data_IF_530250427102
#
_entry.id   IF_530250427102
#
_cell.length_a   1.000
_cell.length_b   1.000
_cell.length_c   1.000
_cell.angle_alpha   90.00
_cell.angle_beta   90.00
_cell.angle_gamma   90.00
#
_symmetry.space_group_name_H-M   'P 1'
#
loop_
_entity.id
_entity.type
_entity.pdbx_description
1 polymer ?
#
# COMPACT_ATOMS: atom_id res chain seq x y z
N UNK A 1 12.41 -4.88 -13.50
CA UNK A 1 11.55 -5.73 -13.56
C UNK A 1 9.81 -5.05 -13.39
N UNK A 2 8.86 -6.06 -14.05
CA UNK A 2 7.30 -5.19 -14.53
C UNK A 2 6.81 -5.73 -13.03
N UNK A 3 5.83 -4.72 -12.85
CA UNK A 3 5.38 -3.76 -11.25
C UNK A 3 4.13 -5.19 -11.47
N UNK A 4 3.77 -6.20 -10.60
CA UNK A 4 2.80 -7.67 -10.64
C UNK A 4 1.79 -7.49 -8.70
N UNK A 5 0.86 -7.75 -9.76
CA UNK A 5 -0.57 -7.69 -8.19
C UNK A 5 -1.43 -9.09 -8.48
N UNK A 6 -1.72 -9.22 -7.28
CA UNK A 6 -2.77 -10.80 -7.28
C UNK A 6 -3.85 -10.19 -7.56
N UNK A 7 -4.86 -10.69 -8.42
CA UNK A 7 -5.80 -10.83 -8.73
C UNK A 7 -6.87 -11.59 -8.47
N UNK A 8 -7.67 -11.78 -7.39
CA UNK A 8 -8.86 -12.94 -6.70
C UNK A 8 -9.89 -12.65 -7.10
N UNK A 9 -10.93 -13.66 -8.19
CA UNK A 9 -12.18 -13.49 -7.69
C UNK A 9 -13.30 -14.84 -7.32
N UNK A 10 -13.84 -14.61 -6.04
CA UNK A 10 -14.41 -15.24 -5.45
C UNK A 10 -16.03 -15.45 -5.72
N UNK A 11 -16.08 -16.59 -6.63
CA UNK A 11 -17.31 -17.03 -6.92
C UNK A 11 -18.70 -17.06 -6.53
N UNK A 12 -19.63 -16.57 -6.68
CA UNK A 12 -21.08 -16.56 -5.84
C UNK A 12 -21.40 -18.41 -5.33
N UNK A 13 -21.13 -19.22 -5.51
CA UNK A 13 -20.54 -20.60 -5.03
C UNK A 13 -19.53 -21.23 -4.37
N UNK A 14 -18.32 -20.02 -3.72
CA UNK A 14 -17.43 -20.06 -2.74
C UNK A 14 -16.18 -20.26 -3.50
N UNK A 15 -16.19 -20.68 -5.38
CA UNK A 15 -14.76 -21.49 -5.55
C UNK A 15 -14.26 -19.83 -6.01
N UNK A 16 -12.85 -20.14 -5.56
CA UNK A 16 -12.13 -18.79 -6.79
C UNK A 16 -10.92 -19.13 -7.20
N UNK A 17 -10.84 -17.74 -8.12
CA UNK A 17 -9.96 -17.62 -9.24
C UNK A 17 -8.52 -17.00 -8.99
N UNK A 18 -7.44 -17.46 -9.05
CA UNK A 18 -6.37 -16.36 -9.08
C UNK A 18 -5.97 -16.39 -10.84
N UNK A 19 -5.62 -14.82 -10.77
CA UNK A 19 -5.02 -14.11 -11.86
C UNK A 19 -3.96 -13.31 -11.11
N UNK A 20 -3.25 -12.98 -12.07
CA UNK A 20 -2.05 -11.91 -11.60
C UNK A 20 -2.01 -10.77 -13.15
N UNK A 21 -1.82 -9.51 -13.24
CA UNK A 21 -1.46 -8.30 -13.94
C UNK A 21 -0.04 -7.75 -13.55
N UNK A 22 0.67 -7.46 -14.81
CA UNK A 22 1.82 -6.85 -14.68
C UNK A 22 1.94 -5.27 -14.67
N UNK A 23 0.50 -4.87 -14.29
CA UNK A 23 0.64 -3.69 -14.04
C UNK A 23 -0.35 -3.09 -12.56
N UNK A 24 0.56 -3.72 -11.27
CA UNK A 24 0.29 -2.89 -10.00
C UNK A 24 0.22 -1.40 -9.80
N UNK A 25 1.55 -0.66 -10.02
CA UNK A 25 0.89 0.44 -9.92
C UNK A 25 0.16 1.26 -10.32
N UNK A 26 -0.78 1.51 -9.37
CA UNK A 26 -2.04 2.44 -9.99
C UNK A 26 -3.11 1.46 -10.21
N UNK A 27 -3.12 0.69 -10.15
CA UNK A 27 -4.03 -0.60 -9.59
C UNK A 27 -5.05 -0.08 -9.06
N UNK A 28 -5.17 0.23 -7.84
CA UNK A 28 -5.99 1.08 -6.78
C UNK A 28 -6.95 2.43 -7.98
N UNK A 29 -6.52 3.17 -8.61
CA UNK A 29 -7.11 4.12 -9.91
C UNK A 29 -8.23 3.49 -10.91
N UNK A 30 -7.89 1.40 -11.23
CA UNK A 30 -8.91 0.84 -12.11
C UNK A 30 -9.83 0.73 -11.21
N UNK A 31 -9.85 0.99 -9.96
CA UNK A 31 -11.24 0.34 -8.81
C UNK A 31 -12.34 1.63 -9.30
N UNK A 32 -12.10 2.92 -9.83
CA UNK A 32 -12.55 3.94 -9.81
C UNK A 32 -13.40 3.64 -11.06
N UNK A 33 -13.26 2.68 -11.80
CA UNK A 33 -14.03 2.42 -13.15
C UNK A 33 -15.10 1.75 -12.57
N UNK A 34 -15.25 0.83 -11.30
CA UNK A 34 -16.35 -0.10 -10.77
C UNK A 34 -16.14 -1.23 -10.93
N UNK A 35 -17.47 -2.08 -10.86
CA UNK A 35 -17.30 -3.66 -10.76
C UNK A 35 -17.16 -4.04 -12.02
N UNK A 36 -18.04 -4.03 -12.77
CA UNK A 36 -17.97 -4.06 -14.48
C UNK A 36 -17.01 -4.13 -14.85
N UNK A 37 -16.03 -2.83 -15.47
CA UNK A 37 -14.82 -2.84 -15.74
C UNK A 37 -14.03 -3.54 -15.39
N UNK A 38 -13.68 -3.92 -14.05
CA UNK A 38 -13.04 -4.35 -13.34
C UNK A 38 -12.78 -6.01 -13.80
N UNK A 39 -14.35 -6.50 -13.83
CA UNK A 39 -14.32 -7.56 -14.20
C UNK A 39 -14.21 -8.08 -15.33
N UNK A 40 -14.37 -7.39 -16.60
CA UNK A 40 -14.09 -7.37 -17.96
C UNK A 40 -12.55 -7.22 -18.52
N UNK A 41 -11.76 -6.88 -17.09
CA UNK A 41 -10.53 -7.23 -17.55
C UNK A 41 -9.91 -8.33 -17.24
N UNK A 42 -10.58 -9.61 -16.54
CA UNK A 42 -9.76 -10.32 -16.39
C UNK A 42 -9.72 -11.74 -16.91
N UNK A 43 -10.55 -11.74 -18.23
CA UNK A 43 -10.13 -12.28 -19.49
C UNK A 43 -8.86 -12.30 -20.06
N UNK A 44 -8.31 -11.37 -19.40
CA UNK A 44 -6.86 -11.05 -20.39
C UNK A 44 -6.12 -10.60 -19.74
N UNK A 45 -6.03 -11.22 -18.46
CA UNK A 45 -5.20 -11.66 -16.95
C UNK A 45 -4.27 -13.04 -17.19
N UNK A 46 -3.15 -13.25 -16.65
CA UNK A 46 -2.30 -14.19 -16.55
C UNK A 46 -3.16 -15.58 -15.53
N UNK A 47 -3.28 -16.63 -15.62
CA UNK A 47 -4.09 -17.42 -14.40
C UNK A 47 -3.24 -18.87 -14.67
N UNK A 48 -2.15 -18.48 -14.11
CA UNK A 48 -0.81 -19.69 -14.14
C UNK A 48 -0.66 -20.09 -12.73
N UNK A 49 -1.87 -19.71 -11.90
CA UNK A 49 -2.11 -20.73 -10.77
C UNK A 49 -1.12 -20.33 -9.16
N UNK A 50 0.13 -19.20 -9.58
CA UNK A 50 0.96 -18.60 -9.23
C UNK A 50 0.42 -17.59 -8.24
N UNK A 51 0.90 -17.87 -6.58
CA UNK A 51 0.79 -16.73 -5.75
C UNK A 51 1.46 -15.75 -5.92
N UNK A 52 1.79 -14.45 -6.02
CA UNK A 52 3.16 -13.90 -5.62
C UNK A 52 3.05 -13.54 -4.03
N UNK A 53 3.86 -13.38 -3.90
CA UNK A 53 4.80 -13.43 -2.38
C UNK A 53 4.35 -11.55 -1.97
N UNK A 54 4.74 -11.48 -0.52
CA UNK A 54 4.99 -10.13 -0.10
C UNK A 54 5.86 -9.33 -0.42
N UNK A 55 7.01 -9.75 -1.08
CA UNK A 55 8.42 -8.56 -2.07
C UNK A 55 7.90 -8.73 -3.41
N UNK A 56 6.72 -9.87 -3.86
CA UNK A 56 7.00 -9.59 -5.76
C UNK A 56 5.37 -8.68 -5.93
N UNK A 57 4.43 -8.80 -4.75
CA UNK A 57 3.52 -8.37 -5.27
C UNK A 57 3.49 -6.83 -4.23
N UNK A 58 3.63 -6.13 -5.28
CA UNK A 58 3.13 -4.25 -5.54
C UNK A 58 1.58 -4.41 -4.98
N UNK A 59 0.84 -4.81 -5.33
CA UNK A 59 -1.01 -4.71 -5.48
C UNK A 59 -1.41 -5.76 -5.02
N UNK A 60 -2.58 -6.14 -4.64
CA UNK A 60 -3.65 -6.64 -5.18
C UNK A 60 -5.01 -6.51 -4.76
N UNK A 61 -5.82 -7.14 -5.61
CA UNK A 61 -7.31 -6.92 -5.40
C UNK A 61 -7.71 -8.44 -5.46
N UNK A 62 -8.98 -8.59 -4.35
CA UNK A 62 -9.85 -9.53 -4.33
C UNK A 62 -11.49 -9.14 -4.40
N UNK A 63 -12.26 -9.99 -5.47
CA UNK A 63 -13.91 -9.12 -5.40
C UNK A 63 -13.78 -10.99 -4.81
N UNK A 64 -15.21 -10.53 -3.68
CA UNK A 64 -16.17 -11.77 -3.67
C UNK A 64 -17.61 -11.25 -4.09
N UNK A 65 -18.03 -12.38 -5.17
CA UNK A 65 -19.13 -11.42 -6.02
C UNK A 65 -20.04 -12.13 -5.30
N UNK A 66 -20.53 -12.93 -4.62
CA UNK A 66 -21.45 -13.32 -3.62
C UNK A 66 -21.71 -12.32 -2.44
N UNK A 67 -20.39 -11.95 -1.52
CA UNK A 67 -21.02 -11.45 -0.36
C UNK A 67 -20.77 -9.74 -0.66
N UNK A 68 -20.52 -9.55 -2.00
CA UNK A 68 -19.95 -8.02 -2.70
C UNK A 68 -19.11 -7.08 -1.85
N UNK A 69 -17.96 -7.94 -1.58
CA UNK A 69 -16.53 -7.70 -0.73
C UNK A 69 -15.74 -7.28 -1.75
N UNK A 70 -14.99 -5.99 -1.70
CA UNK A 70 -13.74 -5.04 -2.43
C UNK A 70 -12.88 -5.35 -1.05
N UNK A 71 -11.49 -6.23 -1.21
CA UNK A 71 -10.38 -6.02 -0.54
C UNK A 71 -9.43 -5.43 -1.63
N UNK A 72 -8.16 -4.71 -1.26
CA UNK A 72 -7.08 -4.27 -1.72
C UNK A 72 -5.94 -3.76 -1.26
N UNK A 73 -5.03 -4.10 -1.55
CA UNK A 73 -3.79 -2.77 -1.12
C UNK A 73 -3.26 -2.53 -2.48
N UNK A 74 -2.02 -1.82 -2.27
CA UNK A 74 -1.32 -1.15 -3.61
C UNK A 74 0.12 -0.37 -2.71
N UNK A 75 0.95 -0.50 -3.08
CA UNK A 75 2.37 -0.17 -2.22
C UNK A 75 2.73 1.54 -3.21
N UNK A 76 1.61 2.11 -4.11
CA UNK A 76 1.90 3.18 -4.40
C UNK A 76 0.28 3.61 -5.00
N UNK A 77 0.18 5.17 -4.85
CA UNK A 77 -0.93 5.68 -5.51
C UNK A 77 -1.57 6.14 -4.85
N UNK A 78 -2.80 6.78 -4.64
CA UNK A 78 -3.29 7.93 -4.43
C UNK A 78 -4.05 6.87 -2.92
N UNK A 79 -4.19 5.95 -2.92
CA UNK A 79 -4.60 4.67 -1.61
C UNK A 79 -3.38 5.15 -0.64
N UNK A 80 -2.35 5.22 -0.90
CA UNK A 80 -1.39 5.09 0.08
C UNK A 80 -0.71 6.39 0.07
N UNK A 81 -0.96 7.72 -0.18
CA UNK A 81 -0.92 8.84 -0.15
C UNK A 81 -1.94 9.52 1.15
N UNK A 82 -1.16 10.24 1.96
CA UNK A 82 -1.85 10.71 3.22
C UNK A 82 -3.10 12.09 2.70
N UNK A 83 -2.73 12.96 1.31
CA UNK A 83 -3.36 13.58 1.04
C UNK A 83 -4.36 13.66 0.71
N UNK A 84 -4.42 11.97 -0.62
CA UNK A 84 -5.62 11.73 -1.65
C UNK A 84 -6.17 10.71 -1.18
N UNK A 85 -5.59 9.78 -0.10
CA UNK A 85 -6.31 8.38 0.66
C UNK A 85 -7.60 8.55 1.11
N UNK A 86 -8.00 9.21 1.90
CA UNK A 86 -9.69 9.99 1.61
C UNK A 86 -10.00 10.25 0.84
N UNK A 87 -10.26 11.09 -0.13
CA UNK A 87 -10.64 11.20 -1.09
C UNK A 87 -10.88 9.73 -2.29
N UNK A 88 -9.54 8.85 -2.33
CA UNK A 88 -9.49 8.13 -3.33
C UNK A 88 -10.31 6.36 -2.75
N UNK A 89 -10.99 6.61 -1.08
CA UNK A 89 -11.55 5.96 -0.67
C UNK A 89 -13.17 6.45 -0.58
N UNK A 90 -12.97 7.69 -1.02
CA UNK A 90 -14.73 8.10 -1.39
C UNK A 90 -15.33 7.88 -2.48
N UNK A 91 -14.36 8.29 -3.51
CA UNK A 91 -14.33 7.90 -5.09
C UNK A 91 -14.66 6.21 -5.53
N UNK A 92 -13.53 5.31 -4.49
CA UNK A 92 -14.13 4.29 -4.95
C UNK A 92 -15.33 3.37 -3.92
N UNK A 93 -15.67 3.97 -3.16
CA UNK A 93 -17.27 4.00 -2.60
C UNK A 93 -18.41 4.04 -3.18
N UNK A 94 -18.34 5.22 -3.81
CA UNK A 94 -19.23 5.71 -5.06
C UNK A 94 -18.86 4.92 -6.15
N UNK A 95 -17.82 4.69 -7.04
CA UNK A 95 -17.87 3.71 -7.81
C UNK A 95 -18.24 2.04 -7.55
N UNK A 96 -18.13 1.91 -6.55
CA UNK A 96 -18.89 0.19 -5.90
C UNK A 96 -19.89 -0.16 -5.15
N UNK A 97 -21.16 0.74 -5.53
CA UNK A 97 -22.08 1.13 -4.72
C UNK A 97 -22.61 -0.67 -4.36
N UNK A 98 -23.22 -0.49 -2.89
CA UNK A 98 -23.67 -1.40 -2.62
C UNK A 98 -22.35 -2.83 -1.83
N UNK A 99 -20.80 -2.49 -2.11
CA UNK A 99 -20.07 -3.00 -1.79
C UNK A 99 -19.55 -2.31 -0.65
N UNK A 100 -19.08 -3.75 0.10
CA UNK A 100 -17.92 -3.00 1.09
C UNK A 100 -16.88 -2.98 0.62
N UNK A 101 -15.84 -2.32 0.95
CA UNK A 101 -14.46 -1.66 0.84
C UNK A 101 -13.63 -1.77 2.03
N UNK A 102 -12.64 -2.36 1.41
CA UNK A 102 -11.63 -2.46 2.54
C UNK A 102 -9.89 -2.37 2.07
N UNK A 103 -9.09 -2.31 2.93
CA UNK A 103 -7.55 -1.93 2.97
C UNK A 103 -7.64 -3.28 3.28
N UNK A 104 -5.96 -3.59 3.12
CA UNK A 104 -5.55 -5.05 3.70
C UNK A 104 -4.16 -4.75 3.85
N UNK A 105 -3.67 -4.60 5.52
CA UNK A 105 -2.55 -4.12 5.77
C UNK A 105 -1.47 -4.94 5.71
N UNK A 106 -2.02 -6.62 6.01
CA UNK A 106 -1.04 -7.35 5.41
C UNK A 106 -0.88 -8.56 4.06
N UNK A 107 -1.45 -7.02 3.42
CA UNK A 107 -1.22 -7.74 1.67
C UNK A 107 -1.34 -8.90 1.33
N UNK A 108 -0.86 -9.76 0.69
CA UNK A 108 -1.04 -10.93 0.21
C UNK A 108 -1.82 -12.01 1.16
N UNK A 109 -1.06 -12.09 2.44
CA UNK A 109 -1.48 -12.91 3.45
C UNK A 109 -2.84 -12.93 3.74
N UNK A 110 -2.98 -11.08 4.15
CA UNK A 110 -5.04 -11.30 3.78
C UNK A 110 -5.44 -11.85 2.99
N UNK A 111 -5.32 -11.74 1.73
CA UNK A 111 -5.62 -12.30 0.61
C UNK A 111 -6.29 -13.73 0.68
N UNK A 112 -5.30 -14.11 0.78
CA UNK A 112 -5.13 -15.96 1.16
C UNK A 112 -5.76 -16.05 2.40
N UNK A 113 -5.93 -15.79 3.52
CA UNK A 113 -6.55 -16.09 4.50
C UNK A 113 -8.08 -16.31 4.30
N UNK A 114 -8.75 -14.89 3.40
CA UNK A 114 -10.21 -14.45 3.51
C UNK A 114 -10.58 -15.75 2.45
N UNK A 115 -9.93 -16.57 1.78
CA UNK A 115 -9.92 -17.48 0.78
C UNK A 115 -10.06 -19.07 1.49
N UNK A 116 -9.58 -18.71 3.19
CA UNK A 116 -9.33 -19.84 3.95
C UNK A 116 -8.15 -20.92 3.36
N UNK A 117 -7.05 -20.15 2.89
CA UNK A 117 -5.87 -20.73 2.48
C UNK A 117 -4.69 -20.26 3.32
N UNK A 118 -3.35 -21.28 3.60
CA UNK A 118 -2.33 -20.70 4.69
C UNK A 118 -1.80 -19.45 4.44
N UNK A 119 -1.74 -18.32 4.98
CA UNK A 119 -0.89 -16.64 4.75
C UNK A 119 0.67 -16.71 4.74
N UNK A 120 0.80 -17.94 5.27
CA UNK A 120 2.57 -18.14 5.23
C UNK A 120 3.05 -18.61 4.16
N UNK A 121 2.48 -19.40 3.06
CA UNK A 121 2.69 -19.39 1.80
C UNK A 121 3.59 -18.54 1.04
N UNK A 122 2.96 -17.21 1.24
CA UNK A 122 3.38 -15.96 0.56
C UNK A 122 3.88 -14.89 0.77
N UNK A 123 4.95 -15.69 2.03
CA UNK A 123 5.86 -15.24 3.05
C UNK A 123 7.55 -15.45 2.10
N UNK A 124 7.56 -14.06 2.09
CA UNK A 124 9.55 -14.42 1.81
C UNK A 124 9.93 -14.99 2.97
N UNK A 125 10.23 -15.91 3.47
CA UNK A 125 11.08 -16.25 4.26
C UNK A 125 12.76 -16.00 4.34
N UNK A 126 13.09 -16.18 3.84
CA UNK A 126 14.74 -16.16 3.29
C UNK A 126 15.35 -14.27 3.15
N UNK A 127 14.18 -13.40 2.82
CA UNK A 127 14.58 -12.13 3.30
C UNK A 127 14.75 -11.13 4.44
N UNK A 128 16.33 -10.98 5.08
CA UNK A 128 16.05 -10.01 5.83
C UNK A 128 15.58 -8.98 5.88
N UNK A 129 15.04 -8.21 6.99
CA UNK A 129 14.35 -6.84 6.72
C UNK A 129 15.61 -5.74 6.09
N UNK A 130 14.80 -5.01 5.26
CA UNK A 130 15.89 -3.92 4.37
C UNK A 130 15.80 -2.75 5.39
N UNK A 131 16.82 -2.65 5.77
CA UNK A 131 16.56 -1.30 7.30
C UNK A 131 16.67 -0.23 6.29
N UNK A 132 15.42 0.53 6.68
CA UNK A 132 15.45 2.01 5.63
C UNK A 132 16.45 2.64 6.41
N UNK A 133 17.28 3.94 5.46
CA UNK A 133 17.86 5.42 6.08
C UNK A 133 17.25 6.10 6.94
N UNK A 134 17.97 6.79 7.61
CA UNK A 134 17.32 7.83 8.13
C UNK A 134 17.50 9.31 7.52
N UNK A 135 16.67 9.91 7.21
CA UNK A 135 16.82 11.30 6.52
C UNK A 135 16.87 12.70 6.92
N UNK A 136 17.92 13.49 6.86
CA UNK A 136 18.32 14.26 7.45
C UNK A 136 17.19 15.55 7.19
N UNK A 137 16.97 16.48 7.82
CA UNK A 137 16.22 17.82 7.39
C UNK A 137 16.53 18.42 6.34
N UNK A 138 15.88 18.31 5.11
CA UNK A 138 16.47 19.24 3.94
C UNK A 138 16.93 17.96 2.74
N UNK A 139 16.78 16.88 3.38
CA UNK A 139 17.22 15.73 2.30
C UNK A 139 16.52 15.95 1.18
N UNK A 140 17.12 15.30 -0.02
CA UNK A 140 16.24 15.16 -1.61
C UNK A 140 14.92 14.85 -1.78
N UNK A 141 15.43 13.41 -1.04
CA UNK A 141 13.80 12.64 -0.76
C UNK A 141 12.67 13.18 0.21
N UNK A 142 12.41 14.33 0.43
CA UNK A 142 11.63 14.53 1.58
C UNK A 142 11.23 16.13 0.81
N UNK A 143 11.26 16.55 -0.27
CA UNK A 143 11.55 17.89 -1.17
C UNK A 143 9.90 17.99 -2.03
N UNK A 144 9.32 16.82 -2.07
CA UNK A 144 8.55 16.42 -2.57
C UNK A 144 6.68 16.68 -1.57
N UNK A 145 5.66 16.66 -2.35
CA UNK A 145 4.76 17.52 -1.35
C UNK A 145 4.07 16.01 -0.25
N UNK A 146 3.78 14.86 -1.06
CA UNK A 146 3.89 13.74 -0.53
C UNK A 146 5.53 12.72 -0.24
N UNK A 147 5.89 13.07 0.62
CA UNK A 147 7.75 12.65 0.64
C UNK A 147 7.40 11.01 1.22
N UNK A 148 7.69 9.82 0.99
CA UNK A 148 8.18 8.69 0.64
C UNK A 148 8.85 8.81 2.58
N UNK A 149 8.49 9.27 3.20
CA UNK A 149 8.89 8.83 4.56
C UNK A 149 8.28 8.44 5.65
N UNK A 150 8.59 7.77 6.79
CA UNK A 150 7.80 7.18 7.81
C UNK A 150 8.51 8.04 9.00
N UNK A 151 8.06 9.28 9.87
CA UNK A 151 7.77 10.09 10.87
C UNK A 151 7.89 8.86 12.04
N UNK A 152 9.07 9.47 13.19
CA UNK A 152 9.01 8.46 13.88
C UNK A 152 8.94 9.76 15.72
N UNK A 153 8.37 9.81 16.32
CA UNK A 153 8.49 10.26 17.44
C UNK A 153 8.70 9.42 18.53
N UNK A 154 9.65 10.01 19.15
CA UNK A 154 10.21 9.63 20.87
C UNK A 154 10.12 10.45 22.22
N UNK A 155 8.97 9.83 22.92
CA UNK A 155 8.17 10.80 24.01
C UNK A 155 7.86 12.17 23.33
N UNK A 156 8.21 13.39 24.14
CA UNK A 156 7.89 14.78 23.74
C UNK A 156 8.90 15.31 22.88
N UNK A 157 10.17 14.71 22.84
CA UNK A 157 11.15 15.51 22.96
C UNK A 157 12.27 15.16 21.37
N UNK A 158 11.81 14.37 20.92
CA UNK A 158 12.65 13.60 19.44
C UNK A 158 11.66 13.53 18.61
N UNK A 159 12.44 13.86 17.26
CA UNK A 159 11.44 13.33 16.31
C UNK A 159 12.58 12.85 15.00
N UNK A 160 12.56 12.14 13.89
CA UNK A 160 13.04 11.72 13.54
C UNK A 160 12.24 11.15 11.70
N UNK A 161 13.01 11.50 10.88
CA UNK A 161 11.96 10.43 9.56
C UNK A 161 13.00 9.59 8.95
N UNK A 162 12.58 8.82 8.89
CA UNK A 162 13.19 7.23 7.90
C UNK A 162 12.49 7.53 6.50
N UNK A 163 13.15 6.84 5.25
CA UNK A 163 12.49 6.47 4.30
C UNK A 163 11.78 5.26 3.92
N UNK A 164 10.76 5.18 3.35
CA UNK A 164 9.60 4.24 3.58
C UNK A 164 10.00 3.21 2.04
N UNK A 165 10.47 4.18 1.32
CA UNK A 165 11.32 2.91 0.03
C UNK A 165 11.85 1.59 0.44
N UNK A 166 11.66 1.39 2.31
CA UNK A 166 12.25 0.04 2.80
C UNK A 166 10.90 -0.66 3.37
N UNK A 167 11.93 -1.68 4.04
CA UNK A 167 10.94 -2.29 5.28
C UNK A 167 10.56 -1.31 6.35
N UNK A 168 9.10 -1.25 7.04
CA UNK A 168 9.20 -0.33 7.85
C UNK A 168 9.96 0.09 8.98
N UNK A 169 9.88 0.91 9.48
CA UNK A 169 10.83 0.47 10.59
C UNK A 169 10.96 0.03 11.60
N UNK A 170 9.63 -0.39 11.96
CA UNK A 170 8.61 -0.68 13.17
C UNK A 170 9.38 -2.45 13.69
N UNK A 171 9.56 -3.05 12.52
CA UNK A 171 9.71 -4.28 12.38
C UNK A 171 11.28 -4.59 12.55
N UNK A 172 12.04 -3.42 12.67
CA UNK A 172 13.42 -3.33 13.64
C UNK A 172 13.34 -4.25 15.13
N UNK A 173 12.48 -4.02 15.63
CA UNK A 173 12.06 -4.19 16.71
C UNK A 173 12.63 -3.01 17.93
N UNK A 174 13.22 -3.77 19.11
CA UNK A 174 13.38 -3.02 19.93
C UNK A 174 15.06 -2.33 19.34
N UNK A 175 15.50 -3.16 18.41
CA UNK A 175 16.74 -2.46 17.51
C UNK A 175 17.13 -1.14 17.23
N UNK A 176 15.93 -0.95 17.05
CA UNK A 176 15.19 0.79 16.13
C UNK A 176 15.71 1.64 17.50
N UNK A 177 15.57 1.42 18.66
CA UNK A 177 16.12 2.00 19.50
C UNK A 177 17.66 2.65 19.35
N UNK A 178 18.09 1.83 19.36
CA UNK A 178 19.82 1.88 19.02
C UNK A 178 19.80 2.69 18.07
N UNK A 179 19.54 2.52 17.04
CA UNK A 179 20.11 3.14 15.72
C UNK A 179 19.08 4.78 15.97
N UNK A 180 18.06 5.41 16.68
CA UNK A 180 17.78 6.30 16.99
C UNK A 180 18.45 6.98 17.39
N UNK A 181 19.20 6.53 18.51
CA UNK A 181 20.54 7.35 19.27
C UNK A 181 21.73 8.22 18.55
N UNK A 182 21.81 7.49 17.17
CA UNK A 182 22.90 8.42 16.31
C UNK A 182 21.81 8.94 14.83
N UNK A 183 20.74 9.09 14.99
CA UNK A 183 20.01 9.34 13.92
C UNK A 183 19.86 11.24 13.63
N UNK A 184 19.75 11.35 12.33
CA UNK A 184 19.24 12.76 12.12
C UNK A 184 18.07 12.96 13.01
N UNK A 185 18.09 14.21 13.95
CA UNK A 185 16.99 14.83 14.32
C UNK A 185 15.98 15.82 13.38
N UNK A 186 14.72 15.68 13.42
CA UNK A 186 13.65 17.07 12.84
C UNK A 186 13.38 17.51 13.95
N UNK A 187 13.24 18.44 14.30
CA UNK A 187 12.60 19.31 15.33
C UNK A 187 10.97 18.97 15.38
N UNK A 188 10.07 19.18 14.77
CA UNK A 188 8.89 18.56 14.37
C UNK A 188 8.90 18.30 12.64
N UNK A 189 8.10 17.63 12.69
CA UNK A 189 7.67 16.65 11.26
C UNK A 189 6.24 17.48 10.99
N UNK A 190 6.58 18.00 9.99
CA UNK A 190 4.90 18.87 9.22
C UNK A 190 5.04 18.49 7.89
N UNK A 191 5.70 17.11 7.46
CA UNK A 191 5.44 16.68 6.02
C UNK A 191 3.99 15.74 5.89
N UNK A 192 3.77 15.20 4.68
CA UNK A 192 2.32 14.48 4.58
C UNK A 192 2.78 13.20 4.03
N UNK A 193 3.70 12.72 5.52
CA UNK A 193 4.54 11.19 5.36
C UNK A 193 3.27 10.10 5.28
N UNK A 194 3.38 9.16 4.66
CA UNK A 194 2.55 7.41 4.79
C UNK A 194 2.90 7.02 5.82
N UNK A 195 3.59 7.23 7.13
CA UNK A 195 4.06 6.35 7.52
C UNK A 195 4.60 6.73 8.87
N UNK A 196 3.69 6.11 10.48
CA UNK A 196 4.66 6.85 11.56
C UNK A 196 4.72 5.78 12.77
N UNK A 197 5.64 5.89 13.52
CA UNK A 197 5.57 5.39 15.01
C UNK A 197 5.89 5.94 15.94
N UNK A 198 5.22 6.24 16.72
CA UNK A 198 5.09 6.99 18.12
C UNK A 198 5.65 6.01 19.11
N UNK A 199 6.99 6.52 19.83
CA UNK A 199 7.72 5.60 20.82
C UNK A 199 7.73 6.13 22.46
N UNK A 200 6.76 5.50 23.27
CA UNK A 200 6.85 5.95 24.86
C UNK A 200 8.18 5.90 25.55
N UNK A 201 9.29 5.90 25.73
CA UNK A 201 10.01 4.91 26.27
C UNK A 201 10.04 4.79 28.00
N UNK A 202 8.95 5.97 28.39
CA UNK A 202 9.00 6.06 30.17
C UNK A 202 7.68 5.05 30.66
N UNK A 203 6.79 4.65 29.39
CA UNK A 203 6.02 3.75 29.96
C UNK A 203 5.98 3.00 28.22
N UNK A 204 6.75 1.58 28.44
CA UNK A 204 6.99 1.58 27.11
C UNK A 204 6.10 0.81 26.29
N UNK A 205 5.58 1.69 25.36
CA UNK A 205 4.03 1.82 24.43
C UNK A 205 4.85 2.36 23.37
N UNK A 206 4.28 1.52 22.32
CA UNK A 206 4.62 1.75 20.92
C UNK A 206 3.15 2.05 20.16
N UNK A 207 3.06 2.67 19.04
CA UNK A 207 1.75 3.52 18.47
C UNK A 207 2.29 3.41 17.45
N UNK A 208 1.95 2.96 16.04
CA UNK A 208 2.32 2.82 14.71
C UNK A 208 1.00 2.71 14.00
N UNK A 209 1.43 3.35 12.64
CA UNK A 209 0.38 3.63 11.39
C UNK A 209 1.10 3.57 10.19
N UNK A 210 0.10 3.10 9.02
CA UNK A 210 0.91 2.50 7.66
C UNK A 210 -0.22 2.73 6.40
N UNK A 211 0.05 3.85 5.23
CA UNK A 211 -1.11 3.97 4.29
C UNK A 211 -1.10 2.54 3.58
N UNK A 212 0.78 2.36 3.52
CA UNK A 212 0.61 1.10 2.94
C UNK A 212 0.46 -0.21 3.26
N UNK A 213 0.49 -1.27 2.96
CA UNK A 213 0.71 -2.04 3.20
C UNK A 213 1.59 -2.96 3.58
N UNK A 214 2.51 -3.80 4.78
CA UNK A 214 3.41 -3.88 5.79
C UNK A 214 2.95 -5.34 5.87
N UNK A 215 4.05 -6.05 4.90
CA UNK A 215 4.42 -7.66 5.24
C UNK A 215 4.13 -7.93 7.23
N UNK A 216 3.55 -8.56 7.39
CA UNK A 216 3.67 -9.20 8.88
C UNK A 216 3.14 -8.04 9.90
N UNK A 217 2.39 -6.94 9.55
CA UNK A 217 1.71 -5.92 10.26
C UNK A 217 1.27 -6.45 11.50
N UNK A 218 0.39 -7.55 11.53
CA UNK A 218 -0.15 -8.07 12.90
C UNK A 218 0.63 -8.89 13.64
N UNK A 219 2.26 -8.99 13.16
CA UNK A 219 3.07 -9.44 13.72
C UNK A 219 4.34 -8.82 15.12
N UNK A 220 4.15 -7.56 14.45
CA UNK A 220 4.83 -6.53 15.16
C UNK A 220 4.82 -6.60 16.62
N UNK A 221 3.79 -7.06 17.35
CA UNK A 221 4.25 -7.03 18.73
C UNK A 221 5.23 -7.83 19.18
N UNK A 222 5.06 -9.07 18.29
CA UNK A 222 6.33 -10.19 18.67
C UNK A 222 7.87 -9.72 19.00
N UNK A 223 8.35 -8.48 17.77
CA UNK A 223 9.16 -7.94 17.43
C UNK A 223 9.70 -6.37 18.87
N UNK A 224 8.96 -6.99 20.05
CA UNK A 224 8.65 -6.19 20.72
C UNK A 224 8.58 -6.16 22.01
N UNK A 225 9.48 -7.09 22.73
CA UNK A 225 9.18 -7.71 23.84
C UNK A 225 9.17 -6.52 25.07
N UNK A 226 8.85 -6.65 25.73
CA UNK A 226 8.14 -5.93 27.13
C UNK A 226 7.61 -4.41 26.61
N UNK A 227 7.10 -4.33 25.34
CA UNK A 227 6.43 -3.05 25.33
C UNK A 227 4.93 -3.10 24.98
N UNK A 228 3.84 -2.68 24.91
CA UNK A 228 3.04 -2.51 24.69
C UNK A 228 2.91 -2.09 23.37
N UNK A 229 2.19 -2.72 21.96
CA UNK A 229 2.09 -2.22 20.74
C UNK A 229 1.09 -2.01 20.69
N UNK A 230 0.67 -1.41 19.82
CA UNK A 230 -0.84 -0.99 18.90
C UNK A 230 -0.72 -0.62 17.51
N UNK A 231 -1.36 -1.04 16.84
CA UNK A 231 -1.30 -0.59 15.19
C UNK A 231 -2.60 -0.27 14.88
N UNK A 232 -2.25 1.37 14.75
CA UNK A 232 -3.22 2.44 14.85
C UNK A 232 -3.69 2.67 13.24
N UNK A 233 -3.26 1.86 12.15
CA UNK A 233 -3.72 1.26 10.78
C UNK A 233 -3.36 2.72 9.96
N UNK A 234 -4.81 3.58 9.80
CA UNK A 234 -4.48 4.43 8.78
C UNK A 234 -4.79 6.02 9.76
N UNK A 235 -5.24 5.58 11.13
CA UNK A 235 -5.20 7.10 12.02
C UNK A 235 -4.39 7.50 12.09
N UNK A 236 -3.55 8.43 11.27
CA UNK A 236 -2.34 9.24 11.93
C UNK A 236 -2.48 10.19 12.65
N UNK A 237 -3.90 10.94 12.44
CA UNK A 237 -3.98 11.85 13.37
C UNK A 237 -4.42 11.25 15.11
N UNK A 238 -4.07 9.94 15.15
CA UNK A 238 -3.71 9.66 16.32
C UNK A 238 -2.66 9.85 17.04
N UNK A 239 -1.35 9.63 16.42
CA UNK A 239 -0.33 9.89 16.45
C UNK A 239 0.11 11.42 16.55
N UNK A 240 -0.75 12.29 15.70
CA UNK A 240 -0.77 13.76 16.27
C UNK A 240 -1.28 13.99 17.64
N UNK A 241 -2.24 13.01 18.09
CA UNK A 241 -3.08 13.20 19.65
C UNK A 241 -1.75 12.91 20.44
N UNK A 242 -0.68 11.62 20.33
CA UNK A 242 0.50 11.28 21.07
C UNK A 242 1.07 12.28 21.20
N UNK A 243 1.50 12.95 20.57
CA UNK A 243 2.79 13.99 20.87
C UNK A 243 2.69 15.55 19.56
N UNK A 244 3.39 16.56 19.99
CA UNK A 244 3.23 17.82 19.72
C UNK A 244 5.08 17.43 18.31
N UNK A 245 4.91 17.12 18.01
CA UNK A 245 6.30 16.57 17.35
C UNK A 245 5.83 16.23 15.83
N UNK A 246 4.59 15.83 15.89
CA UNK A 246 4.12 15.20 13.98
C UNK A 246 2.74 16.01 14.02
N UNK A 247 2.92 16.86 13.20
CA UNK A 247 2.32 17.75 12.90
C UNK A 247 1.53 17.97 11.28
N UNK A 248 1.78 17.54 10.24
CA UNK A 248 1.13 17.59 8.70
C UNK A 248 0.56 18.86 8.60
N UNK A 249 1.42 19.49 8.08
CA UNK A 249 0.67 20.49 7.22
C UNK A 249 -0.95 20.96 6.50
N UNK A 250 -1.56 21.96 6.89
CA UNK A 250 -2.93 21.71 6.23
C UNK A 250 -2.51 21.23 5.00
N UNK A 251 -3.60 20.23 4.30
CA UNK A 251 -4.35 20.23 2.83
C UNK A 251 -5.82 20.09 2.86
N UNK A 252 -6.09 20.29 1.42
CA UNK A 252 -7.48 19.92 1.24
C UNK A 252 -7.78 18.45 1.07
N UNK A 253 -8.16 17.93 1.69
CA UNK A 253 -9.28 16.63 1.35
C UNK A 253 -10.13 15.89 0.65
N UNK A 254 -10.78 17.30 0.12
CA UNK A 254 -12.15 17.35 -0.36
C UNK A 254 -11.68 17.96 -1.83
N UNK A 255 -12.46 18.79 -2.36
CA UNK A 255 -12.68 18.58 -3.77
C UNK A 255 -11.56 18.63 -4.41
N UNK A 256 -10.13 19.06 -3.73
CA UNK A 256 -8.99 18.95 -4.91
C UNK A 256 -7.84 18.01 -4.72
N UNK A 257 -8.36 17.38 -3.93
CA UNK A 257 -8.03 16.28 -3.65
C UNK A 257 -8.29 14.73 -4.65
N UNK A 258 -10.08 14.90 -4.48
CA UNK A 258 -10.52 14.58 -5.47
C UNK A 258 -9.97 14.85 -7.28
N UNK A 259 -9.97 15.84 -7.07
CA UNK A 259 -9.57 16.56 -8.84
C UNK A 259 -8.52 15.75 -9.16
N UNK A 260 -7.15 15.64 -8.72
CA UNK A 260 -6.19 15.22 -8.56
C UNK A 260 -6.12 13.64 -8.75
N UNK A 261 -7.23 12.75 -8.10
CA UNK A 261 -7.30 11.39 -8.60
C UNK A 261 -8.10 11.41 -9.48
N UNK A 262 -8.73 12.45 -10.22
CA UNK A 262 -9.77 11.75 -11.03
C UNK A 262 -8.65 11.84 -12.15
N UNK A 263 -8.28 12.63 -12.12
CA UNK A 263 -7.17 13.42 -13.46
C UNK A 263 -6.27 12.10 -13.88
N UNK A 264 -5.54 11.84 -12.53
CA UNK A 264 -4.51 10.80 -12.47
C UNK A 264 -5.31 9.26 -13.23
N UNK A 265 -6.59 8.82 -12.61
CA UNK A 265 -7.33 8.17 -13.15
C UNK A 265 -7.59 8.23 -14.91
N UNK A 266 -7.89 9.44 -15.36
CA UNK A 266 -8.39 9.46 -16.67
C UNK A 266 -6.71 9.65 -17.66
N UNK A 267 -5.82 9.31 -16.83
CA UNK A 267 -4.24 9.56 -17.69
C UNK A 267 -4.31 7.92 -17.95
N UNK A 268 -4.50 7.00 -16.69
CA UNK A 268 -4.47 5.77 -16.51
C UNK A 268 -5.35 4.88 -17.65
N UNK A 269 -6.09 5.67 -17.55
CA UNK A 269 -7.34 5.04 -18.55
C UNK A 269 -6.52 5.00 -20.37
N UNK A 270 -6.08 6.18 -20.44
CA UNK A 270 -5.75 6.41 -21.52
C UNK A 270 -4.42 5.87 -22.11
N UNK A 271 -3.29 5.34 -20.80
CA UNK A 271 -1.71 4.77 -21.17
C UNK A 271 -2.84 3.02 -21.13
N UNK A 272 -3.57 2.50 -20.87
CA UNK A 272 -3.79 1.38 -20.85
C UNK A 272 -4.54 1.17 -21.98
N UNK A 273 -5.75 2.47 -22.62
CA UNK A 273 -6.34 1.98 -24.05
C UNK A 273 -5.01 2.26 -25.24
N UNK A 274 -3.99 2.89 -25.07
CA UNK A 274 -3.06 3.12 -26.08
C UNK A 274 -2.26 1.88 -25.97
N UNK A 275 -2.14 0.77 -24.95
CA UNK A 275 -1.11 0.06 -24.83
C UNK A 275 -2.16 -1.82 -25.15
N UNK A 276 -3.39 -1.50 -25.24
CA UNK A 276 -3.93 -2.66 -25.55
C UNK A 276 -4.06 -2.45 -27.09
N UNK A 277 -4.25 -1.47 -27.62
CA UNK A 277 -4.39 -1.25 -28.75
C UNK A 277 -3.31 -1.42 -29.62
N UNK A 278 -1.85 -1.03 -29.00
CA UNK A 278 -0.40 -2.21 -29.22
C UNK A 278 -0.63 -2.98 -29.57
N UNK A 279 -1.26 -3.81 -28.40
CA UNK A 279 -0.86 -5.36 -28.04
C UNK A 279 -1.68 -5.95 -29.18
N UNK A 280 -3.22 -5.36 -29.44
CA UNK A 280 -4.25 -6.19 -30.50
C UNK A 280 -3.10 -6.35 -31.94
N UNK A 281 -2.80 -4.94 -32.47
CA UNK A 281 -2.10 -4.69 -33.33
C UNK A 281 -0.88 -5.87 -33.77
N UNK A 282 -0.12 -5.92 -32.60
CA UNK A 282 1.03 -7.10 -32.55
C UNK A 282 0.25 -8.81 -32.89
N UNK A 283 -1.01 -9.04 -32.41
CA UNK A 283 -1.44 -10.20 -32.46
C UNK A 283 -1.98 -10.37 -33.71
N UNK A 284 -2.30 -9.34 -34.44
CA UNK A 284 -3.02 -9.05 -35.72
C UNK A 284 -2.12 -9.19 -36.92
N UNK A 285 -0.69 -8.72 -36.81
CA UNK A 285 0.52 -8.56 -37.62
C UNK A 285 -0.02 -10.05 -38.49
N UNK A 286 0.01 -10.26 -39.57
CA UNK A 286 0.90 -11.55 -40.22
C UNK A 286 1.96 -12.25 -40.09
N UNK A 287 1.88 -12.80 -39.50
CA UNK A 287 2.92 -14.05 -39.18
C UNK A 287 3.63 -14.20 -41.06
N UNK A 288 5.31 -13.57 -40.99
CA UNK A 288 5.81 -13.73 -42.47
C UNK A 288 6.12 -14.68 -42.18
N UNK A 289 5.42 -16.10 -43.03
CA UNK A 289 5.87 -17.40 -43.92
C UNK A 289 7.31 -17.14 -43.88
N UNK A 290 8.45 -17.87 -43.29
CA UNK A 290 9.44 -17.97 -43.62
C UNK A 290 9.54 -19.33 -44.59
N UNK A 291 9.22 -19.05 -45.72
CA UNK A 291 9.39 -20.06 -47.06
C UNK A 291 10.43 -19.22 -47.86
N UNK A 292 11.68 -19.50 -47.50
CA UNK A 292 12.18 -21.12 -48.17
C UNK A 292 13.05 -20.86 -49.70
#
# INVERSE_FOLDING_TARGET
MGDRANVIVVRENGTHELYWTGWAVGIDLDLLEGPKPVLAMLPGLRRDGWWLDDTMAQGGILLDLGRKVLLFFAWEGPSTELRHRAAMFELIRTAWPDWEIRWLYDGPAELREYVGLDPEYVRCRDSDPSLAPFLAPGDEDLAGPDPGGVVITVGAGRCHVASDAFDHPVREGTALLDRLANAPRHGSCHLHVNAGIHLDPERPHLGWWSLFSSPQAYRVPELWPGWTVEFWRDDWERHVRAGDRFSPAAFDAGEEARAVVLAEAGERRTIRARNRAQSTRLRTAPTRSRAG
#
